data_IF_300615688720
#
_entry.id   IF_300615688720
#
_cell.length_a   1.000
_cell.length_b   1.000
_cell.length_c   1.000
_cell.angle_alpha   90.00
_cell.angle_beta   90.00
_cell.angle_gamma   90.00
#
_symmetry.space_group_name_H-M   'P 1'
#
loop_
_entity.id
_entity.type
_entity.pdbx_description
1 polymer ?
#
# COMPACT_ATOMS: atom_id res chain seq x y z
N UNK A 1 50.67 8.58 -33.59
CA UNK A 1 51.11 10.00 -32.96
C UNK A 1 49.68 10.55 -32.10
N UNK A 2 49.40 10.15 -30.67
CA UNK A 2 49.26 11.09 -29.52
C UNK A 2 48.61 12.47 -29.34
N UNK A 3 47.68 12.62 -28.95
CA UNK A 3 47.52 12.78 -27.70
C UNK A 3 45.63 13.31 -27.47
N UNK A 4 45.20 12.78 -26.47
CA UNK A 4 44.61 12.82 -25.12
C UNK A 4 44.31 14.04 -25.02
N UNK A 5 43.13 14.21 -24.36
CA UNK A 5 42.74 14.60 -22.40
C UNK A 5 41.07 14.96 -22.72
N UNK A 6 40.09 13.63 -21.88
CA UNK A 6 39.13 15.08 -21.05
C UNK A 6 39.89 15.49 -20.12
N UNK A 7 38.83 17.03 -19.80
CA UNK A 7 39.04 17.44 -18.40
C UNK A 7 37.60 18.01 -18.41
N UNK A 8 37.09 17.71 -17.27
CA UNK A 8 36.35 17.83 -15.83
C UNK A 8 36.69 19.17 -15.89
N UNK A 9 35.69 20.22 -15.58
CA UNK A 9 36.13 21.53 -14.42
C UNK A 9 35.18 21.61 -14.09
N UNK A 10 34.81 21.09 -12.37
CA UNK A 10 33.91 21.54 -11.67
C UNK A 10 34.21 23.05 -11.16
N UNK A 11 33.25 23.96 -10.46
CA UNK A 11 33.50 24.80 -9.61
C UNK A 11 33.45 26.17 -9.74
N UNK A 12 32.23 26.88 -10.20
CA UNK A 12 31.94 28.42 -9.34
C UNK A 12 32.67 29.31 -9.70
N UNK A 13 32.57 30.87 -10.07
CA UNK A 13 31.76 31.51 -8.50
C UNK A 13 30.46 32.08 -8.52
N UNK A 14 29.51 32.14 -8.09
CA UNK A 14 29.29 33.06 -7.23
C UNK A 14 29.67 34.22 -6.95
N UNK A 15 30.02 35.38 -7.52
CA UNK A 15 29.74 36.91 -6.75
C UNK A 15 28.61 37.07 -5.93
N UNK A 16 28.67 36.59 -4.65
CA UNK A 16 27.69 37.09 -3.51
C UNK A 16 28.16 38.52 -3.48
N UNK A 17 27.53 39.63 -4.47
CA UNK A 17 27.82 40.93 -3.81
C UNK A 17 27.82 42.19 -5.12
N UNK A 18 26.37 42.06 -5.69
CA UNK A 18 25.47 42.97 -7.26
C UNK A 18 24.27 42.94 -6.94
N UNK A 19 23.84 42.97 -5.98
CA UNK A 19 22.17 43.53 -5.81
C UNK A 19 21.74 44.87 -6.69
N UNK A 20 22.29 45.58 -7.05
CA UNK A 20 21.72 46.73 -7.19
C UNK A 20 21.61 47.48 -8.93
N UNK A 21 22.78 46.87 -9.63
CA UNK A 21 22.65 47.35 -10.70
C UNK A 21 23.51 46.52 -11.91
N UNK A 22 22.13 45.66 -12.47
CA UNK A 22 22.78 44.53 -13.09
C UNK A 22 21.31 44.58 -14.32
N UNK A 23 20.37 45.58 -14.60
CA UNK A 23 19.58 45.18 -15.29
C UNK A 23 19.62 45.46 -17.35
N UNK A 24 20.84 46.10 -16.95
CA UNK A 24 20.94 46.51 -19.07
C UNK A 24 22.20 45.40 -19.26
N UNK A 25 23.12 44.76 -18.30
CA UNK A 25 24.05 43.47 -18.67
C UNK A 25 23.23 42.27 -18.86
N UNK A 26 22.53 41.87 -17.96
CA UNK A 26 21.76 40.85 -18.44
C UNK A 26 20.69 40.47 -20.12
N UNK A 27 20.49 42.07 -20.25
CA UNK A 27 19.08 41.85 -20.95
C UNK A 27 20.62 42.15 -22.60
N UNK A 28 21.51 42.65 -22.39
CA UNK A 28 22.55 42.76 -23.55
C UNK A 28 22.82 40.89 -23.83
N UNK A 29 23.35 40.67 -22.68
CA UNK A 29 23.60 38.81 -22.78
C UNK A 29 22.66 38.00 -22.90
N UNK A 30 21.24 37.90 -23.10
CA UNK A 30 19.92 37.30 -23.59
C UNK A 30 20.37 37.67 -25.28
N UNK A 31 20.30 38.96 -25.72
CA UNK A 31 19.98 39.21 -26.93
C UNK A 31 21.10 38.91 -28.07
N UNK A 32 22.66 38.73 -27.18
CA UNK A 32 23.76 37.97 -28.20
C UNK A 32 23.68 36.59 -28.18
N UNK A 33 22.56 36.26 -27.93
CA UNK A 33 22.64 34.22 -27.53
C UNK A 33 21.20 33.88 -27.87
N UNK A 34 20.29 34.37 -28.59
CA UNK A 34 18.78 34.72 -28.96
C UNK A 34 18.52 34.27 -30.56
N UNK A 35 19.07 33.31 -31.16
CA UNK A 35 19.09 33.09 -32.34
C UNK A 35 18.18 31.73 -32.19
N UNK A 36 17.98 30.98 -31.20
CA UNK A 36 17.07 29.53 -30.95
C UNK A 36 16.25 29.03 -29.74
N UNK A 37 16.26 30.30 -28.45
CA UNK A 37 15.90 29.56 -27.07
C UNK A 37 14.66 31.24 -26.97
N UNK A 38 13.34 30.56 -27.08
CA UNK A 38 12.37 31.52 -26.40
C UNK A 38 12.23 31.08 -25.19
N UNK A 39 13.21 32.24 -24.69
CA UNK A 39 12.78 32.54 -23.28
C UNK A 39 11.79 33.26 -22.80
N UNK A 40 10.74 33.10 -21.61
CA UNK A 40 9.66 33.40 -21.40
C UNK A 40 10.56 34.91 -21.34
N UNK A 41 9.80 35.94 -21.79
CA UNK A 41 10.12 37.36 -21.83
C UNK A 41 9.45 37.82 -20.53
N UNK A 42 9.55 38.29 -19.46
CA UNK A 42 9.35 38.94 -18.28
C UNK A 42 8.80 40.33 -18.64
N UNK A 43 7.74 41.14 -18.94
CA UNK A 43 7.27 42.46 -19.26
C UNK A 43 6.47 42.82 -19.82
N UNK A 44 6.10 41.87 -20.97
CA UNK A 44 5.61 42.38 -22.71
C UNK A 44 3.84 41.75 -22.42
N UNK A 45 3.44 40.92 -21.45
CA UNK A 45 2.41 40.52 -20.98
C UNK A 45 1.81 41.91 -20.39
N UNK A 46 0.12 41.96 -19.80
CA UNK A 46 -0.54 42.25 -19.09
C UNK A 46 0.25 42.08 -17.00
N UNK A 47 0.64 42.89 -16.66
CA UNK A 47 0.73 42.69 -14.90
C UNK A 47 0.05 41.38 -14.75
N UNK A 48 -1.72 41.03 -14.87
CA UNK A 48 -2.46 39.78 -14.61
C UNK A 48 -1.49 38.78 -15.29
N UNK A 49 -1.22 38.94 -16.61
CA UNK A 49 -0.83 37.79 -17.60
C UNK A 49 0.68 37.21 -16.67
N UNK A 50 1.36 38.16 -16.69
CA UNK A 50 3.08 37.68 -16.11
C UNK A 50 2.70 37.02 -14.72
N UNK A 51 1.60 37.68 -13.61
CA UNK A 51 1.26 36.49 -12.63
C UNK A 51 0.76 35.14 -12.74
N UNK A 52 -0.08 35.48 -13.74
CA UNK A 52 -0.68 33.71 -13.92
C UNK A 52 0.52 33.11 -14.29
N UNK A 53 1.13 33.76 -15.69
CA UNK A 53 2.32 32.61 -15.67
C UNK A 53 3.14 32.12 -15.37
N UNK A 54 3.15 33.07 -13.84
CA UNK A 54 4.52 32.59 -12.55
C UNK A 54 3.76 31.53 -11.62
N UNK A 55 2.40 31.79 -11.70
CA UNK A 55 1.83 30.76 -10.95
C UNK A 55 1.82 29.30 -11.33
N UNK A 56 1.88 29.29 -12.68
CA UNK A 56 1.50 28.09 -13.65
C UNK A 56 2.63 27.63 -13.67
N UNK A 57 3.98 28.15 -13.54
CA UNK A 57 5.03 27.68 -13.94
C UNK A 57 5.62 27.11 -12.41
N UNK A 58 5.30 27.66 -11.13
CA UNK A 58 5.18 27.00 -9.82
C UNK A 58 4.46 26.03 -9.65
N UNK A 59 3.30 25.94 -10.36
CA UNK A 59 2.19 24.53 -10.23
C UNK A 59 3.07 23.59 -10.95
N UNK A 60 3.58 23.69 -12.21
CA UNK A 60 4.69 22.83 -12.85
C UNK A 60 5.56 22.13 -12.25
N UNK A 61 6.58 23.58 -11.32
CA UNK A 61 7.68 22.89 -10.62
C UNK A 61 6.71 21.61 -9.55
N UNK A 62 5.73 22.56 -8.83
CA UNK A 62 5.13 21.62 -7.85
C UNK A 62 4.82 19.98 -7.98
N UNK A 63 4.19 20.10 -8.98
CA UNK A 63 3.80 18.70 -10.16
C UNK A 63 5.28 17.49 -9.58
N UNK A 64 6.18 18.08 -9.34
CA UNK A 64 7.58 17.24 -9.22
C UNK A 64 7.46 16.47 -8.35
N UNK A 65 6.87 17.30 -6.77
CA UNK A 65 7.08 17.03 -5.66
C UNK A 65 5.91 15.56 -5.55
N UNK A 66 4.91 15.15 -5.60
CA UNK A 66 4.23 13.90 -5.73
C UNK A 66 5.07 12.83 -7.18
N UNK A 67 5.62 12.23 -7.19
CA UNK A 67 6.18 11.84 -8.47
C UNK A 67 5.30 10.73 -8.94
N UNK A 68 4.99 10.57 -10.26
CA UNK A 68 4.35 9.54 -10.57
C UNK A 68 4.18 8.10 -10.27
N UNK A 69 5.82 7.95 -10.11
CA UNK A 69 6.38 6.56 -9.48
C UNK A 69 6.13 6.22 -8.39
N UNK A 70 5.68 6.97 -8.05
CA UNK A 70 5.52 6.56 -6.21
C UNK A 70 4.03 5.87 -6.52
N UNK A 71 3.40 6.22 -6.94
CA UNK A 71 2.05 5.54 -7.16
C UNK A 71 2.11 4.36 -8.03
N UNK A 72 2.79 3.99 -8.81
CA UNK A 72 3.08 2.64 -9.70
C UNK A 72 4.02 1.68 -8.94
N UNK A 73 4.85 2.51 -7.85
CA UNK A 73 5.32 1.72 -7.12
C UNK A 73 5.04 0.78 -5.96
N UNK A 74 3.90 1.60 -5.34
CA UNK A 74 2.59 1.07 -3.97
C UNK A 74 2.06 0.31 -4.90
N UNK A 75 1.62 -0.17 -6.21
CA UNK A 75 0.98 -1.05 -6.83
C UNK A 75 1.48 -1.94 -7.08
N UNK A 76 2.77 -2.10 -7.61
CA UNK A 76 3.74 -3.36 -7.75
C UNK A 76 4.31 -3.95 -6.48
N UNK A 77 4.24 -3.07 -5.20
CA UNK A 77 4.10 -3.82 -3.72
C UNK A 77 3.26 -4.52 -3.70
N UNK A 78 1.95 -3.99 -3.63
CA UNK A 78 0.78 -4.94 -3.62
C UNK A 78 0.76 -6.37 -4.08
N UNK A 79 1.57 -5.92 -5.50
CA UNK A 79 0.84 -6.87 -6.64
C UNK A 79 2.20 -8.40 -6.17
N UNK A 80 3.47 -7.83 -5.60
CA UNK A 80 4.29 -8.92 -5.11
C UNK A 80 3.71 -9.33 -3.67
N UNK A 81 2.99 -8.64 -2.65
CA UNK A 81 3.08 -9.30 -1.76
C UNK A 81 1.78 -10.03 -1.72
N UNK A 82 0.62 -9.82 -3.06
CA UNK A 82 -0.35 -10.91 -3.37
C UNK A 82 0.62 -12.55 -3.99
N UNK A 83 1.25 -12.19 -4.78
CA UNK A 83 1.91 -13.21 -5.27
C UNK A 83 2.84 -14.01 -4.06
N UNK A 84 3.17 -13.68 -3.20
CA UNK A 84 3.65 -14.27 -2.10
C UNK A 84 3.19 -15.27 -1.06
N UNK A 85 1.51 -14.25 -0.88
CA UNK A 85 0.35 -14.91 -0.26
C UNK A 85 -0.42 -16.39 -1.36
N UNK A 86 0.21 -15.82 -2.25
CA UNK A 86 -0.81 -17.31 -3.19
C UNK A 86 0.18 -18.55 -3.55
N UNK A 87 1.42 -18.45 -3.27
CA UNK A 87 2.74 -19.70 -3.21
C UNK A 87 2.49 -19.86 -1.70
N UNK A 88 2.31 -19.55 -0.58
CA UNK A 88 2.07 -20.16 0.52
C UNK A 88 1.70 -21.62 0.75
N UNK A 89 2.84 -22.35 0.98
CA UNK A 89 2.73 -24.00 1.23
C UNK A 89 2.04 -23.71 2.45
N UNK A 90 2.16 -23.01 3.60
CA UNK A 90 1.34 -23.68 5.17
C UNK A 90 -0.42 -23.16 4.99
N UNK A 91 -0.68 -22.23 3.77
CA UNK A 91 -1.67 -22.14 3.80
C UNK A 91 -2.28 -22.97 2.27
N UNK A 92 -1.65 -24.06 2.49
CA UNK A 92 -2.98 -25.25 1.31
C UNK A 92 -3.41 -26.19 1.89
N UNK A 93 -4.74 -26.45 1.57
CA UNK A 93 -5.68 -26.94 2.19
C UNK A 93 -5.58 -28.66 1.44
N UNK A 94 -5.25 -29.38 1.95
CA UNK A 94 -5.08 -31.07 1.34
C UNK A 94 -6.23 -31.62 1.16
N UNK A 95 -7.16 -31.16 1.80
CA UNK A 95 -8.69 -31.81 1.98
C UNK A 95 -9.56 -31.20 0.50
N UNK A 96 -9.19 -29.77 0.35
CA UNK A 96 -9.54 -29.34 -0.87
C UNK A 96 -8.57 -29.07 -2.02
N UNK A 97 -7.83 -29.58 -1.83
CA UNK A 97 -6.68 -29.46 -3.10
C UNK A 97 -6.31 -28.03 -3.44
N UNK A 98 -6.87 -27.26 -2.87
CA UNK A 98 -6.36 -25.60 -2.89
C UNK A 98 -6.23 -24.63 -1.50
N UNK A 99 -5.16 -23.94 -2.93
CA UNK A 99 -4.08 -22.73 -1.93
C UNK A 99 -5.17 -22.16 -1.65
N UNK A 100 -4.35 -20.85 -0.86
CA UNK A 100 -5.12 -19.45 -1.00
C UNK A 100 -4.79 -18.58 -2.20
N UNK A 101 -6.25 -18.47 -2.56
CA UNK A 101 -6.33 -17.85 -3.74
C UNK A 101 -6.31 -16.07 -3.42
N UNK A 102 -5.43 -15.37 -4.08
CA UNK A 102 -5.44 -13.69 -3.31
C UNK A 102 -6.32 -13.19 -4.92
N UNK A 103 -7.35 -12.45 -4.41
CA UNK A 103 -8.93 -11.48 -5.63
C UNK A 103 -8.46 -10.59 -5.73
N UNK A 104 -7.95 -9.42 -4.33
CA UNK A 104 -7.78 -8.46 -4.52
C UNK A 104 -6.32 -7.81 -3.99
N UNK A 105 -5.06 -7.45 -4.55
CA UNK A 105 -4.18 -7.14 -4.01
C UNK A 105 -4.89 -6.03 -3.30
N UNK A 106 -5.21 -4.82 -3.35
CA UNK A 106 -5.80 -4.01 -2.71
C UNK A 106 -5.82 -4.00 -1.54
N UNK A 107 -6.52 -5.22 -0.94
CA UNK A 107 -7.11 -5.57 0.16
C UNK A 107 -5.77 -5.88 1.27
N UNK A 108 -4.40 -6.49 0.73
CA UNK A 108 -3.85 -7.30 1.35
C UNK A 108 -3.32 -6.42 2.97
N UNK A 109 -3.21 -4.71 2.66
CA UNK A 109 -3.07 -4.04 3.74
C UNK A 109 -4.31 -3.65 4.59
N UNK A 110 -5.17 -3.90 4.26
CA UNK A 110 -6.69 -4.08 5.07
C UNK A 110 -6.59 -4.89 5.69
N UNK A 111 -6.01 -6.21 5.56
CA UNK A 111 -6.14 -7.40 6.42
C UNK A 111 -5.33 -7.40 7.64
N UNK A 112 -4.40 -6.77 7.63
CA UNK A 112 -3.54 -6.63 8.65
C UNK A 112 -3.78 -5.40 10.19
N UNK A 113 -5.00 -4.73 9.72
CA UNK A 113 -5.90 -4.07 10.40
C UNK A 113 -7.36 -4.51 10.78
N UNK A 114 -7.44 -5.53 10.93
CA UNK A 114 -8.47 -6.47 10.96
C UNK A 114 -9.05 -6.57 12.59
N UNK A 115 -9.60 -5.89 13.19
CA UNK A 115 -10.00 -5.80 14.98
C UNK A 115 -11.38 -7.06 14.67
N UNK A 116 -12.20 -7.03 13.96
CA UNK A 116 -13.36 -7.90 13.87
C UNK A 116 -13.79 -8.73 13.00
N UNK A 117 -13.88 -10.26 13.37
CA UNK A 117 -13.68 -11.71 12.27
C UNK A 117 -15.63 -11.41 12.51
N UNK A 118 -16.54 -11.85 11.55
CA UNK A 118 -17.62 -11.88 11.81
C UNK A 118 -17.84 -13.53 10.64
N UNK A 119 -18.16 -14.52 11.45
CA UNK A 119 -17.66 -15.69 10.89
C UNK A 119 -19.24 -16.54 10.43
N UNK A 120 -19.44 -17.13 9.52
CA UNK A 120 -20.62 -17.66 9.50
C UNK A 120 -20.82 -19.32 10.06
N UNK A 121 -21.73 -19.60 10.72
CA UNK A 121 -21.89 -21.22 11.32
C UNK A 121 -21.47 -21.74 10.85
N UNK A 122 -22.48 -22.14 9.57
CA UNK A 122 -22.48 -23.40 8.40
C UNK A 122 -21.46 -23.19 7.66
N UNK A 123 -20.60 -23.99 7.01
CA UNK A 123 -19.76 -24.30 6.03
C UNK A 123 -18.63 -23.75 6.26
N UNK A 124 -18.38 -22.84 7.47
CA UNK A 124 -17.28 -22.25 8.08
C UNK A 124 -16.78 -23.18 9.53
N UNK A 125 -17.70 -22.85 10.60
CA UNK A 125 -16.78 -23.38 11.85
C UNK A 125 -17.84 -24.77 11.63
N UNK A 126 -18.56 -25.28 11.12
CA UNK A 126 -18.71 -26.75 11.49
C UNK A 126 -18.54 -27.09 9.80
N UNK A 127 -18.84 -28.71 9.46
CA UNK A 127 -18.29 -29.46 8.22
C UNK A 127 -19.89 -30.08 8.37
N UNK A 128 -20.38 -30.19 7.13
CA UNK A 128 -22.01 -30.69 6.74
C UNK A 128 -22.09 -32.10 7.31
N UNK A 129 -21.54 -32.91 8.38
CA UNK A 129 -21.37 -34.09 8.30
C UNK A 129 -21.82 -34.06 10.32
N UNK A 130 -22.84 -35.07 10.38
CA UNK A 130 -23.63 -35.21 11.55
C UNK A 130 -22.84 -36.27 12.52
N UNK A 131 -22.19 -36.42 13.35
CA UNK A 131 -21.53 -37.99 13.92
C UNK A 131 -22.41 -38.14 15.35
N UNK A 132 -23.05 -39.35 15.34
CA UNK A 132 -23.29 -39.65 16.65
C UNK A 132 -22.52 -40.02 17.18
N UNK A 133 -22.32 -39.30 18.60
CA UNK A 133 -21.37 -39.99 19.40
C UNK A 133 -21.72 -40.72 20.78
N UNK A 134 -22.89 -39.90 21.60
CA UNK A 134 -22.91 -40.53 22.80
C UNK A 134 -24.63 -40.74 22.61
N UNK A 135 -25.21 -41.60 23.45
CA UNK A 135 -26.74 -41.77 24.03
C UNK A 135 -26.64 -42.15 25.41
N UNK A 136 -27.14 -41.50 26.12
CA UNK A 136 -27.67 -42.14 27.68
C UNK A 136 -29.41 -43.14 27.25
N UNK A 137 -29.13 -44.21 27.54
CA UNK A 137 -30.35 -44.96 27.34
C UNK A 137 -30.10 -45.50 28.96
N UNK A 138 -31.47 -45.13 29.57
CA UNK A 138 -31.69 -44.81 30.83
C UNK A 138 -30.62 -44.77 31.83
N UNK A 139 -29.71 -45.67 32.96
CA UNK A 139 -29.04 -44.87 33.36
C UNK A 139 -27.33 -45.23 33.35
N UNK A 140 -27.68 -45.52 31.89
CA UNK A 140 -26.10 -46.42 31.27
C UNK A 140 -25.44 -45.14 29.92
N UNK A 141 -24.43 -44.65 29.53
CA UNK A 141 -24.24 -44.21 28.79
C UNK A 141 -23.48 -45.31 27.71
N UNK A 142 -23.80 -45.13 26.53
CA UNK A 142 -23.45 -45.69 25.58
C UNK A 142 -22.52 -44.88 24.22
N UNK A 143 -21.46 -44.59 23.94
CA UNK A 143 -20.57 -44.02 23.28
C UNK A 143 -19.25 -43.98 24.20
N UNK A 144 -17.61 -43.22 23.34
CA UNK A 144 -16.63 -43.10 23.84
C UNK A 144 -16.30 -41.96 24.58
N UNK A 145 -17.10 -41.80 25.96
CA UNK A 145 -16.54 -40.41 25.99
C UNK A 145 -15.00 -39.30 26.91
N UNK A 146 -14.56 -40.60 26.06
CA UNK A 146 -12.87 -40.26 26.30
C UNK A 146 -12.38 -39.11 24.82
N UNK A 147 -13.66 -39.16 23.98
CA UNK A 147 -13.47 -38.25 22.97
C UNK A 147 -14.50 -36.96 22.84
N UNK A 148 -14.38 -36.66 23.83
CA UNK A 148 -15.23 -35.75 24.74
C UNK A 148 -14.54 -34.72 25.40
N UNK A 149 -12.99 -35.65 26.32
CA UNK A 149 -12.35 -34.83 26.94
C UNK A 149 -11.04 -34.05 25.71
N UNK A 150 -10.77 -32.74 26.22
CA UNK A 150 -9.89 -31.88 25.45
C UNK A 150 -8.58 -33.27 25.45
N UNK A 151 -8.15 -33.38 24.54
CA UNK A 151 -7.16 -33.93 24.18
C UNK A 151 -5.55 -32.90 24.25
N UNK A 152 -5.13 -33.20 25.23
CA UNK A 152 -3.96 -31.96 26.13
C UNK A 152 -3.41 -31.56 24.88
N UNK A 153 -3.26 -30.20 24.59
CA UNK A 153 -2.78 -29.75 23.36
C UNK A 153 -1.42 -29.72 23.18
N UNK A 154 -0.34 -30.52 21.97
CA UNK A 154 0.83 -30.59 21.70
C UNK A 154 1.25 -29.16 21.49
N UNK A 155 1.80 -28.22 22.11
CA UNK A 155 2.20 -27.01 21.88
C UNK A 155 2.71 -26.84 20.65
N UNK A 156 1.86 -26.39 19.66
CA UNK A 156 2.22 -25.12 18.77
C UNK A 156 0.59 -24.36 17.97
N UNK A 157 0.08 -23.46 19.01
CA UNK A 157 -0.55 -22.38 18.52
C UNK A 157 -0.33 -20.81 19.00
N UNK A 158 -0.16 -19.99 18.30
CA UNK A 158 0.38 -18.77 18.06
C UNK A 158 -1.30 -18.36 18.28
N UNK A 159 -1.10 -17.40 19.39
CA UNK A 159 -2.27 -16.59 19.87
C UNK A 159 -3.13 -15.96 18.53
N UNK A 160 -4.58 -16.08 18.76
CA UNK A 160 -5.15 -15.25 17.85
C UNK A 160 -6.32 -15.36 18.99
N UNK A 161 -6.44 -13.93 19.90
CA UNK A 161 -7.36 -13.98 20.41
C UNK A 161 -9.00 -13.44 20.05
N UNK A 162 -9.58 -14.31 19.85
CA UNK A 162 -10.96 -14.31 18.82
C UNK A 162 -12.04 -13.57 20.31
N UNK A 163 -12.26 -12.96 20.56
CA UNK A 163 -13.14 -12.08 21.12
C UNK A 163 -14.51 -12.45 20.76
N UNK A 164 -15.06 -13.47 20.73
CA UNK A 164 -16.63 -13.79 20.15
C UNK A 164 -17.58 -13.26 21.11
N UNK A 165 -18.09 -12.43 19.95
CA UNK A 165 -19.20 -11.71 20.52
C UNK A 165 -20.58 -12.54 21.08
N UNK A 166 -20.60 -12.32 21.64
CA UNK A 166 -22.08 -12.65 22.75
C UNK A 166 -23.04 -12.73 21.81
N UNK A 167 -23.43 -13.56 20.71
CA UNK A 167 -24.61 -13.61 20.35
C UNK A 167 -25.25 -14.77 20.60
N UNK A 168 -25.95 -14.78 21.80
CA UNK A 168 -26.80 -16.30 22.10
C UNK A 168 -27.77 -15.72 22.95
N UNK A 169 -28.89 -15.40 22.14
CA UNK A 169 -30.31 -15.63 22.35
C UNK A 169 -30.83 -15.34 23.54
N UNK A 170 -30.80 -13.84 23.89
CA UNK A 170 -31.99 -13.01 24.55
C UNK A 170 -32.64 -12.17 24.00
N UNK A 171 -33.83 -12.46 23.32
CA UNK A 171 -34.41 -11.28 22.15
C UNK A 171 -34.92 -9.48 23.81
N UNK A 172 -34.27 -8.78 22.91
CA UNK A 172 -34.61 -7.32 23.43
C UNK A 172 -35.05 -6.97 21.65
N UNK A 173 -36.10 -6.03 21.54
CA UNK A 173 -36.56 -5.23 20.66
C UNK A 173 -35.34 -3.85 20.30
N UNK A 174 -35.12 -4.07 18.85
CA UNK A 174 -34.43 -2.53 18.12
C UNK A 174 -35.61 -1.82 18.30
N UNK A 175 -35.36 -0.38 18.89
CA UNK A 175 -35.78 1.18 18.90
C UNK A 175 -34.75 1.99 17.93
#
# INVERSE_FOLDING_TARGET
RNKGQLHTRLHSPLPDSALHHSGALDGAFLKSNSVNHNYILWGSNSALGDGFLMFCTYLVLLNTMIPISLIVSIEIVKMSQSYFIDNDKFMYSAFREKGAAVRSASLNEELGQIEYVFTDKTGTLTTNRMEFKIALIGHKYFGDLGSFLPKSPSRKAMGFKIDLFRICSSGAPII
#
